data_IF_803782443687
#
_entry.id   IF_803782443687
#
_cell.length_a   1.000
_cell.length_b   1.000
_cell.length_c   1.000
_cell.angle_alpha   90.00
_cell.angle_beta   90.00
_cell.angle_gamma   90.00
#
_symmetry.space_group_name_H-M   'P 1'
#
loop_
_entity.id
_entity.type
_entity.pdbx_description
1 polymer ?
#
# COMPACT_ATOMS: atom_id res chain seq x y z
N UNK A 1 2.93 -31.04 45.76
CA UNK A 1 2.33 -29.77 45.18
C UNK A 1 2.54 -28.78 44.67
N UNK A 2 3.83 -28.49 44.19
CA UNK A 2 4.49 -27.49 42.59
C UNK A 2 4.47 -27.19 41.39
N UNK A 3 3.61 -28.41 40.80
CA UNK A 3 3.24 -28.27 39.47
C UNK A 3 2.25 -27.05 38.76
N UNK A 4 1.11 -27.12 39.55
CA UNK A 4 -0.16 -26.07 39.33
C UNK A 4 0.62 -24.43 39.66
N UNK A 5 1.27 -24.57 41.02
CA UNK A 5 1.65 -22.85 40.52
C UNK A 5 3.05 -22.52 39.56
N UNK A 6 3.59 -23.61 39.13
CA UNK A 6 4.87 -23.31 38.22
C UNK A 6 4.01 -23.41 36.62
N UNK A 7 2.98 -24.16 36.28
CA UNK A 7 2.08 -23.97 35.74
C UNK A 7 1.42 -22.94 34.99
N UNK A 8 0.84 -22.13 36.19
CA UNK A 8 0.12 -20.86 36.62
C UNK A 8 1.02 -19.40 36.29
N UNK A 9 2.15 -20.05 36.89
CA UNK A 9 3.20 -18.74 36.66
C UNK A 9 3.89 -19.08 35.39
N UNK A 10 4.56 -19.69 34.56
CA UNK A 10 4.85 -20.07 32.83
C UNK A 10 3.94 -19.35 32.32
N UNK A 11 2.19 -19.80 32.49
CA UNK A 11 1.20 -19.52 31.33
C UNK A 11 1.02 -17.83 31.52
N UNK A 12 1.28 -16.57 32.67
CA UNK A 12 1.18 -15.98 32.78
C UNK A 12 1.90 -15.15 32.70
N UNK A 13 3.35 -15.41 32.74
CA UNK A 13 4.73 -15.27 31.47
C UNK A 13 4.71 -15.58 30.08
N UNK A 14 3.74 -16.54 29.44
CA UNK A 14 3.53 -16.42 28.13
C UNK A 14 2.59 -15.71 27.00
N UNK A 15 1.53 -15.27 28.12
CA UNK A 15 -0.34 -14.50 27.76
C UNK A 15 0.71 -12.67 27.88
N UNK A 16 1.86 -12.47 29.06
CA UNK A 16 2.32 -11.14 28.92
C UNK A 16 2.98 -11.05 28.09
N UNK A 17 3.85 -12.04 27.08
CA UNK A 17 5.24 -11.86 26.05
C UNK A 17 4.36 -11.67 24.83
N UNK A 18 2.99 -12.25 24.70
CA UNK A 18 1.88 -12.40 23.46
C UNK A 18 1.69 -11.32 23.43
N UNK A 19 1.17 -10.60 24.37
CA UNK A 19 0.23 -9.25 24.56
C UNK A 19 1.06 -7.85 24.54
N UNK A 20 2.42 -7.92 24.45
CA UNK A 20 3.50 -7.08 24.04
C UNK A 20 4.21 -6.89 22.95
N UNK A 21 4.30 -8.32 22.49
CA UNK A 21 4.52 -8.47 20.71
C UNK A 21 3.48 -8.67 19.96
N UNK A 22 2.05 -8.54 20.41
CA UNK A 22 0.83 -8.04 19.45
C UNK A 22 0.93 -6.70 19.54
N UNK A 23 1.35 -6.07 20.71
CA UNK A 23 1.13 -4.39 20.42
C UNK A 23 2.13 -3.70 19.44
N UNK A 24 3.37 -4.47 19.25
CA UNK A 24 4.60 -4.33 18.38
C UNK A 24 4.13 -4.37 17.30
N UNK A 25 3.54 -5.61 16.59
CA UNK A 25 3.13 -5.69 15.15
C UNK A 25 1.55 -4.85 14.71
N UNK A 26 0.80 -4.36 16.05
CA UNK A 26 -0.17 -3.71 15.59
C UNK A 26 0.48 -2.39 15.61
N UNK A 27 1.32 -1.28 15.96
CA UNK A 27 2.62 -0.27 15.41
C UNK A 27 2.87 -0.69 14.09
N UNK A 28 3.57 -1.82 13.91
CA UNK A 28 3.80 -1.73 12.52
C UNK A 28 3.20 -1.57 11.51
N UNK A 29 1.71 -3.01 11.78
CA UNK A 29 0.26 -2.80 10.36
C UNK A 29 0.10 -1.34 10.35
N UNK A 30 0.35 -0.41 11.62
CA UNK A 30 -0.69 0.70 11.37
C UNK A 30 0.36 1.53 10.55
N UNK A 31 1.49 1.86 10.52
CA UNK A 31 2.54 2.48 10.11
C UNK A 31 2.48 1.80 8.49
N UNK A 32 2.27 0.24 7.99
CA UNK A 32 2.22 0.08 6.67
C UNK A 32 1.02 0.28 5.99
N UNK A 33 0.30 0.65 6.91
CA UNK A 33 -1.55 1.02 6.52
C UNK A 33 -1.59 2.26 6.01
N UNK A 34 -0.81 3.53 7.07
CA UNK A 34 -0.56 4.66 5.98
C UNK A 34 0.76 4.86 4.96
N UNK A 35 1.45 4.57 5.38
CA UNK A 35 2.10 4.42 3.78
C UNK A 35 1.56 3.97 2.56
N UNK A 36 0.31 2.60 2.89
CA UNK A 36 -0.32 2.01 1.53
C UNK A 36 -1.26 3.10 1.22
N UNK A 37 -1.82 3.70 2.38
CA UNK A 37 -2.72 4.70 1.82
C UNK A 37 -2.04 5.74 0.63
N UNK A 38 -0.85 6.20 1.10
CA UNK A 38 -0.46 7.72 0.45
C UNK A 38 0.16 7.18 -0.61
N UNK A 39 0.43 5.65 -1.44
CA UNK A 39 0.67 4.95 -2.18
C UNK A 39 -0.32 4.68 -2.98
N UNK A 40 -1.72 4.63 -2.43
CA UNK A 40 -3.02 4.11 -3.22
C UNK A 40 -2.85 5.70 -3.80
N UNK A 41 -3.40 6.68 -2.69
CA UNK A 41 -3.46 8.45 -3.37
C UNK A 41 -3.02 9.03 -3.97
N UNK A 42 -1.70 8.38 -4.27
CA UNK A 42 -0.76 9.10 -5.33
C UNK A 42 -1.29 8.28 -6.54
N UNK A 43 -1.23 7.07 -6.69
CA UNK A 43 -1.60 6.23 -7.90
C UNK A 43 -2.73 6.21 -8.51
N UNK A 44 -3.82 6.74 -7.71
CA UNK A 44 -5.17 7.47 -8.00
C UNK A 44 -4.53 8.93 -8.48
N UNK A 45 -3.86 9.54 -8.15
CA UNK A 45 -3.95 10.87 -9.09
C UNK A 45 -3.17 10.90 -9.99
N UNK A 46 -2.21 9.56 -10.20
CA UNK A 46 -1.15 10.31 -11.30
C UNK A 46 -2.03 9.84 -12.57
N UNK A 47 -1.44 10.75 -13.72
CA UNK A 47 -2.01 10.91 -14.51
C UNK A 47 -2.22 9.66 -15.89
N UNK A 48 -1.18 9.00 -15.58
CA UNK A 48 -1.17 7.54 -16.47
C UNK A 48 -1.39 6.51 -16.11
N UNK A 49 -2.25 5.59 -16.35
CA UNK A 49 -2.95 4.65 -15.96
C UNK A 49 -2.61 3.47 -17.10
N UNK A 50 -2.80 3.97 -18.41
CA UNK A 50 -2.53 2.85 -19.25
C UNK A 50 -2.04 4.50 -20.77
N UNK A 51 -1.19 3.21 -20.90
CA UNK A 51 0.38 3.96 -21.85
C UNK A 51 -0.53 3.51 -23.03
N UNK A 52 -0.84 4.27 -23.58
CA UNK A 52 -1.00 4.17 -25.13
C UNK A 52 0.45 3.97 -26.15
N UNK A 53 0.54 3.50 -27.00
CA UNK A 53 1.78 3.00 -27.67
C UNK A 53 2.45 4.21 -28.68
N UNK A 54 3.46 4.85 -28.85
CA UNK A 54 3.70 5.62 -29.46
C UNK A 54 3.96 5.64 -30.89
N UNK A 55 3.22 4.67 -31.47
CA UNK A 55 2.97 4.06 -32.98
C UNK A 55 1.34 4.89 -33.24
N UNK A 56 0.40 5.33 -32.33
CA UNK A 56 -0.57 5.47 -32.64
C UNK A 56 -1.04 6.68 -33.62
N UNK A 57 -1.90 6.85 -34.58
CA UNK A 57 -1.83 8.40 -34.98
C UNK A 57 -2.46 9.08 -34.23
N UNK A 58 -3.04 8.89 -32.68
CA UNK A 58 -3.50 10.03 -31.79
C UNK A 58 -3.50 9.51 -30.30
N UNK A 59 -2.51 9.51 -29.82
CA UNK A 59 -1.52 9.17 -28.66
C UNK A 59 -2.89 9.61 -27.42
N UNK A 60 -3.20 8.37 -27.14
CA UNK A 60 -4.01 9.30 -26.04
C UNK A 60 -3.22 8.29 -24.28
N UNK A 61 -3.01 9.45 -23.43
CA UNK A 61 -2.84 9.10 -22.13
C UNK A 61 -4.05 8.89 -21.53
N UNK A 62 -4.08 7.48 -21.15
CA UNK A 62 -5.24 7.11 -20.35
C UNK A 62 -5.48 7.26 -18.82
N UNK A 63 -5.70 8.77 -17.73
CA UNK A 63 -5.61 8.04 -16.68
C UNK A 63 -6.88 7.59 -16.34
N UNK A 64 -6.94 7.56 -15.11
CA UNK A 64 -8.55 6.85 -14.27
C UNK A 64 -9.42 7.96 -14.14
N UNK A 65 -9.51 8.84 -14.44
CA UNK A 65 -10.67 9.80 -14.28
C UNK A 65 -10.78 10.45 -14.89
N UNK A 66 -9.44 11.12 -16.03
CA UNK A 66 -9.35 11.87 -17.63
C UNK A 66 -8.57 10.83 -18.47
N UNK A 67 -9.41 11.12 -19.75
CA UNK A 67 -8.38 10.74 -21.12
C UNK A 67 -7.68 11.75 -21.34
N UNK A 68 -6.31 12.28 -21.81
CA UNK A 68 -6.08 13.49 -22.95
C UNK A 68 -5.17 12.70 -23.76
N UNK A 69 -6.14 13.25 -25.03
CA UNK A 69 -5.73 12.92 -26.15
C UNK A 69 -4.20 14.08 -26.50
N UNK A 70 -3.36 13.28 -27.21
CA UNK A 70 -2.52 14.85 -27.55
C UNK A 70 -2.59 14.86 -29.02
N UNK A 71 -2.55 15.73 -29.64
CA UNK A 71 -2.91 16.10 -30.67
C UNK A 71 -1.14 16.25 -31.40
N UNK A 72 -0.95 15.97 -32.52
CA UNK A 72 -0.15 15.04 -33.19
C UNK A 72 0.27 16.92 -34.07
N UNK A 73 1.13 17.49 -33.62
CA UNK A 73 1.66 18.57 -34.44
C UNK A 73 2.52 18.31 -35.46
N UNK A 74 2.01 18.32 -36.43
CA UNK A 74 3.26 17.98 -37.62
C UNK A 74 4.35 19.29 -37.34
N UNK A 75 5.97 18.36 -37.27
CA UNK A 75 7.29 18.88 -36.64
C UNK A 75 7.27 19.68 -37.96
N UNK A 76 6.41 20.19 -39.15
CA UNK A 76 7.53 20.90 -40.22
C UNK A 76 6.12 22.23 -40.33
N UNK A 77 6.92 23.19 -39.63
CA UNK A 77 6.10 24.90 -39.95
C UNK A 77 7.49 25.63 -39.57
#
# INVERSE_FOLDING_TARGET
>A
MGSKVEYVDSTHMYATNYVRNSKAIGVLWGIFTICYLIIIVVAFVTPEWMGDTSESEYPARFGLWKVVFLRHEPQFA
#
